data_IF_516866583865
#
_entry.id   IF_516866583865
#
_cell.length_a   1.000
_cell.length_b   1.000
_cell.length_c   1.000
_cell.angle_alpha   90.00
_cell.angle_beta   90.00
_cell.angle_gamma   90.00
#
_symmetry.space_group_name_H-M   'P 1'
#
loop_
_entity.id
_entity.type
_entity.pdbx_description
1 polymer ?
#
# COMPACT_ATOMS: atom_id res chain seq x y z
N UNK A 1 8.49 15.32 6.70
CA UNK A 1 9.62 15.68 7.15
C UNK A 1 10.24 16.66 7.88
N UNK A 2 9.32 16.58 9.28
CA UNK A 2 9.86 17.11 10.21
C UNK A 2 11.26 16.52 11.23
N UNK A 3 10.85 15.21 10.45
CA UNK A 3 11.90 14.15 11.28
C UNK A 3 12.84 14.11 10.75
N UNK A 4 13.97 13.74 11.52
CA UNK A 4 15.17 13.69 11.76
C UNK A 4 15.65 12.68 10.30
N UNK A 5 16.74 12.55 9.16
CA UNK A 5 16.59 11.89 8.52
C UNK A 5 17.62 10.16 9.50
N UNK A 6 17.90 10.14 10.13
CA UNK A 6 18.06 8.96 10.79
C UNK A 6 17.08 8.30 11.47
N UNK A 7 16.09 8.83 12.14
CA UNK A 7 14.75 8.37 12.60
C UNK A 7 13.45 7.80 11.53
N UNK A 8 13.36 8.94 10.51
CA UNK A 8 12.94 8.20 9.20
C UNK A 8 13.32 7.05 8.58
N UNK A 9 14.90 6.32 8.28
CA UNK A 9 15.37 6.20 8.13
C UNK A 9 14.91 4.45 8.67
N UNK A 10 15.00 4.90 10.31
CA UNK A 10 15.07 3.75 11.19
C UNK A 10 13.83 3.00 11.22
N UNK A 11 12.74 4.06 10.82
CA UNK A 11 10.97 4.10 10.88
C UNK A 11 10.20 2.83 9.47
N UNK A 12 11.14 3.79 8.40
CA UNK A 12 10.75 3.07 6.96
C UNK A 12 11.38 1.59 6.91
N UNK A 13 12.44 1.44 7.04
CA UNK A 13 13.24 0.42 6.67
C UNK A 13 13.58 0.67 5.41
N UNK A 14 14.54 -0.76 5.44
CA UNK A 14 15.40 -0.84 3.87
C UNK A 14 14.77 -2.03 3.28
N UNK A 15 13.51 -2.54 3.25
CA UNK A 15 13.25 -3.57 2.95
C UNK A 15 13.28 -3.04 1.15
N UNK A 16 13.07 -4.41 0.27
CA UNK A 16 13.59 -4.42 -1.01
C UNK A 16 11.84 -3.84 -1.90
N UNK A 17 11.11 -4.45 -0.82
CA UNK A 17 9.29 -4.10 -1.27
C UNK A 17 8.70 -3.25 0.20
N UNK A 18 8.25 -2.50 -0.76
CA UNK A 18 7.56 -1.56 0.10
C UNK A 18 6.11 -1.51 -0.10
N UNK A 19 4.96 -1.30 0.67
CA UNK A 19 3.61 -1.74 0.69
C UNK A 19 2.43 -0.59 1.40
N UNK A 20 2.16 0.14 0.84
CA UNK A 20 1.40 1.46 1.52
C UNK A 20 0.11 0.44 1.56
N UNK A 21 -1.00 0.59 2.47
CA UNK A 21 -1.98 0.01 2.51
C UNK A 21 -3.09 1.16 3.17
N UNK A 22 -4.06 1.52 1.95
CA UNK A 22 -5.11 3.17 2.67
C UNK A 22 -6.38 2.70 1.95
N UNK A 23 -7.36 2.68 2.75
CA UNK A 23 -8.98 3.19 1.99
C UNK A 23 -8.75 4.86 1.23
N UNK A 24 -8.17 4.94 0.52
CA UNK A 24 -8.07 6.19 -0.12
C UNK A 24 -7.65 6.09 -1.23
N UNK A 25 -7.10 7.19 -1.94
CA UNK A 25 -5.80 7.36 -3.32
C UNK A 25 -4.19 7.19 -3.08
N UNK A 26 -3.76 6.92 -3.85
CA UNK A 26 -2.15 6.56 -3.89
C UNK A 26 -1.31 8.38 -3.47
N UNK A 27 -2.17 9.25 -3.77
CA UNK A 27 -1.37 10.38 -3.54
C UNK A 27 -0.79 10.64 -2.22
N UNK A 28 0.37 10.98 -2.68
CA UNK A 28 1.47 11.16 -1.69
C UNK A 28 2.20 9.36 -0.88
N UNK A 29 1.47 8.98 -1.39
CA UNK A 29 2.42 7.18 -0.40
C UNK A 29 3.53 6.99 -1.54
N UNK A 30 3.80 7.51 -2.89
CA UNK A 30 4.96 7.76 -3.57
C UNK A 30 6.80 8.15 -2.61
N UNK A 31 6.32 9.01 -1.86
CA UNK A 31 7.25 9.75 -0.85
C UNK A 31 8.09 8.76 0.07
N UNK A 32 7.53 7.28 0.27
CA UNK A 32 7.74 6.26 1.39
C UNK A 32 7.52 5.13 0.62
N UNK A 33 7.30 4.67 -0.06
CA UNK A 33 6.72 3.57 -0.71
C UNK A 33 7.93 3.68 -2.20
N UNK A 34 8.37 4.99 -3.03
CA UNK A 34 9.08 5.01 -4.00
C UNK A 34 8.04 4.46 -5.55
N UNK A 35 8.21 5.11 -6.36
CA UNK A 35 7.82 5.03 -7.81
C UNK A 35 7.34 3.63 -8.18
N UNK A 36 7.97 2.54 -8.00
CA UNK A 36 7.85 1.26 -7.84
C UNK A 36 7.85 0.60 -6.84
N UNK A 37 6.77 1.35 -5.92
CA UNK A 37 6.07 0.49 -4.80
C UNK A 37 4.84 0.16 -4.90
N UNK A 38 4.16 -1.07 -4.15
CA UNK A 38 2.91 -1.16 -4.42
C UNK A 38 1.97 -0.64 -3.44
N UNK A 39 1.13 -0.47 -4.28
CA UNK A 39 -0.12 0.97 -3.47
C UNK A 39 -1.26 -0.26 -3.25
N UNK A 40 -1.84 -1.06 -1.96
CA UNK A 40 -3.56 -1.32 -1.99
C UNK A 40 -4.61 -0.38 -1.27
N UNK A 41 -5.13 -0.18 -2.14
CA UNK A 41 -6.67 1.00 -1.89
C UNK A 41 -6.85 1.36 -2.88
N UNK A 42 -8.12 2.52 -2.76
CA UNK A 42 -9.03 2.83 -3.63
C UNK A 42 -8.27 3.46 -5.18
N UNK A 43 -8.91 3.60 -6.27
CA UNK A 43 -8.58 4.41 -7.99
C UNK A 43 -9.63 5.15 -8.19
N UNK A 44 -10.76 4.75 -7.19
CA UNK A 44 -12.24 5.52 -7.84
C UNK A 44 -12.66 6.30 -6.89
N UNK A 45 -14.49 6.55 -6.98
CA UNK A 45 -15.03 6.83 -6.45
C UNK A 45 -15.91 5.38 -5.30
N UNK A 46 -16.92 5.59 -3.95
CA UNK A 46 -16.76 4.55 -3.68
C UNK A 46 -18.37 4.18 -4.09
N UNK A 47 -18.71 2.53 -3.36
CA UNK A 47 -19.48 1.82 -3.76
C UNK A 47 -20.92 1.96 -2.71
N UNK A 48 -21.59 1.63 -3.42
CA UNK A 48 -23.35 1.45 -1.56
C UNK A 48 -22.57 -0.29 -1.48
N UNK A 49 -22.76 -0.25 0.03
CA UNK A 49 -22.75 -2.02 0.40
C UNK A 49 -22.09 -1.62 1.71
N UNK A 50 -22.13 -2.97 2.61
CA UNK A 50 -21.85 -2.62 3.87
C UNK A 50 -19.75 -2.86 3.47
N UNK A 51 -19.26 -2.89 4.64
CA UNK A 51 -17.61 -2.78 4.67
C UNK A 51 -17.21 -4.04 4.40
N UNK A 52 -17.87 -5.14 4.79
CA UNK A 52 -17.79 -6.89 4.33
C UNK A 52 -17.79 -6.94 2.94
N UNK A 53 -18.30 -6.24 2.03
CA UNK A 53 -18.86 -6.00 0.33
C UNK A 53 -17.60 -5.41 -0.08
N UNK A 54 -17.45 -3.66 0.91
CA UNK A 54 -16.55 -3.26 0.64
C UNK A 54 -15.02 -3.08 0.12
N UNK A 55 -14.56 -3.60 1.26
CA UNK A 55 -13.00 -4.01 1.42
C UNK A 55 -12.60 -5.12 0.46
N UNK A 56 -13.82 -6.49 0.31
CA UNK A 56 -13.10 -6.91 -0.76
C UNK A 56 -13.40 -6.51 -2.47
N UNK A 57 -14.30 -5.96 -2.64
CA UNK A 57 -14.76 -5.43 -3.81
C UNK A 57 -13.58 -4.34 -4.04
N UNK A 58 -12.84 -3.66 -3.24
CA UNK A 58 -11.51 -2.55 -3.27
C UNK A 58 -10.71 -2.99 -3.54
N UNK A 59 -10.44 -4.53 -3.03
CA UNK A 59 -8.90 -5.74 -3.07
C UNK A 59 -8.63 -4.85 -1.76
N UNK A 60 -9.44 -4.46 -1.12
CA UNK A 60 -8.17 -4.10 0.13
C UNK A 60 -8.24 -5.26 1.53
N UNK A 61 -7.28 -5.69 0.82
CA UNK A 61 -7.46 -7.67 2.02
C UNK A 61 -6.10 -7.84 1.96
N UNK A 62 -5.91 -9.00 3.19
CA UNK A 62 -4.25 -9.44 3.25
C UNK A 62 -4.28 -10.11 2.81
N UNK A 63 -5.26 -11.23 1.61
CA UNK A 63 -5.04 -12.37 0.39
C UNK A 63 -4.56 -11.37 -0.26
N UNK A 64 -5.04 -10.07 -0.78
CA UNK A 64 -4.46 -9.50 -1.80
C UNK A 64 -2.71 -8.75 -1.57
N UNK A 65 -3.01 -8.18 -0.29
CA UNK A 65 -1.36 -7.60 -0.03
C UNK A 65 -0.56 -8.90 -0.13
N UNK A 66 -0.92 -10.06 0.42
CA UNK A 66 0.11 -10.82 0.23
C UNK A 66 0.61 -11.20 -1.09
N UNK A 67 -0.33 -11.65 -2.02
CA UNK A 67 -0.34 -11.80 -2.94
C UNK A 67 0.44 -10.61 -3.97
N UNK A 68 0.11 -9.59 -3.61
CA UNK A 68 0.83 -8.35 -4.34
C UNK A 68 2.62 -8.69 -4.10
N UNK A 69 2.78 -8.80 -2.63
CA UNK A 69 3.80 -9.21 -2.17
C UNK A 69 4.76 -10.49 -2.63
N UNK A 70 4.49 -11.02 -2.81
CA UNK A 70 4.53 -12.50 -2.98
C UNK A 70 5.03 -12.53 -4.75
N UNK A 71 4.24 -12.08 -5.62
CA UNK A 71 4.55 -11.65 -6.94
C UNK A 71 5.86 -10.95 -7.05
N UNK A 72 5.74 -9.73 -6.47
CA UNK A 72 6.91 -8.99 -6.30
C UNK A 72 8.39 -9.77 -5.82
N UNK A 73 8.12 -10.12 -4.91
CA UNK A 73 9.49 -11.63 -4.34
C UNK A 73 9.89 -11.74 -5.13
N UNK A 74 8.77 -12.72 -5.96
CA UNK A 74 9.29 -14.09 -7.06
C UNK A 74 9.61 -13.33 -8.15
N UNK A 75 9.52 -11.89 -8.84
CA UNK A 75 9.36 -11.25 -10.04
C UNK A 75 8.42 -11.97 -10.80
N UNK A 76 7.14 -12.06 -10.60
CA UNK A 76 5.76 -12.78 -11.28
C UNK A 76 5.56 -11.39 -11.89
#
# INVERSE_FOLDING_TARGET
DKQSPDYRRKTIGNAPIKIAIEAGIRQGWDHFIGTDGIFIGMTGFGASGTIEQLYPHFGITAEVTVKAADARLHGE
#
